data_IF_975797708502
#
_entry.id   IF_975797708502
#
_cell.length_a   1.000
_cell.length_b   1.000
_cell.length_c   1.000
_cell.angle_alpha   90.00
_cell.angle_beta   90.00
_cell.angle_gamma   90.00
#
_symmetry.space_group_name_H-M   'P 1'
#
loop_
_entity.id
_entity.type
_entity.pdbx_description
1 polymer ?
#
# COMPACT_ATOMS: atom_id res chain seq x y z
N UNK A 1 2.35 15.58 -5.87
CA UNK A 1 1.96 14.48 -5.06
C UNK A 1 0.29 14.05 -6.30
N UNK A 2 0.49 12.67 -6.53
CA UNK A 2 -0.90 12.25 -7.08
C UNK A 2 -1.62 11.39 -5.93
N UNK A 3 -3.27 11.94 -6.13
CA UNK A 3 -4.12 11.88 -5.02
C UNK A 3 -5.04 10.48 -5.93
N UNK A 4 -5.66 9.29 -5.93
CA UNK A 4 -6.53 8.76 -6.40
C UNK A 4 -7.77 9.02 -5.85
N UNK A 5 -8.99 9.41 -6.84
CA UNK A 5 -10.28 9.41 -6.48
C UNK A 5 -10.76 8.23 -7.03
N UNK A 6 -11.07 7.45 -6.07
CA UNK A 6 -11.65 6.00 -6.23
C UNK A 6 -12.96 5.57 -5.41
N UNK A 7 -13.02 4.35 -4.71
CA UNK A 7 -14.19 4.31 -4.17
C UNK A 7 -14.55 5.55 -2.52
N UNK A 8 -13.10 5.63 -2.34
CA UNK A 8 -13.36 6.63 -1.10
C UNK A 8 -12.12 7.68 -1.26
N UNK A 9 -12.09 8.86 -0.40
CA UNK A 9 -11.27 9.76 -0.63
C UNK A 9 -9.75 9.45 0.49
N UNK A 10 -8.72 9.53 -0.21
CA UNK A 10 -7.50 8.86 0.19
C UNK A 10 -6.98 9.56 0.51
N UNK A 11 -7.64 10.61 1.94
CA UNK A 11 -6.75 11.77 2.04
C UNK A 11 -5.65 11.28 3.37
N UNK A 12 -5.38 10.21 3.79
CA UNK A 12 -4.39 9.89 4.28
C UNK A 12 -3.10 9.68 3.32
N UNK A 13 -3.27 9.54 2.44
CA UNK A 13 -2.26 9.28 1.02
C UNK A 13 -1.54 11.11 0.62
N UNK A 14 -2.42 12.20 1.19
CA UNK A 14 -1.74 13.52 1.36
C UNK A 14 -0.74 13.43 2.00
N UNK A 15 -1.04 12.86 3.98
CA UNK A 15 -0.36 13.15 4.64
C UNK A 15 1.30 12.04 4.86
N UNK A 16 0.70 10.68 4.32
CA UNK A 16 1.82 9.96 3.71
C UNK A 16 2.82 10.16 2.53
N UNK A 17 2.19 11.10 1.74
CA UNK A 17 3.27 10.97 0.92
C UNK A 17 4.16 12.81 1.30
N UNK A 18 3.00 14.13 1.51
CA UNK A 18 3.54 15.04 1.91
C UNK A 18 4.57 15.16 2.96
N UNK A 19 3.92 14.83 4.40
CA UNK A 19 5.09 14.86 5.02
C UNK A 19 6.19 13.96 5.01
N UNK A 20 6.72 13.31 4.17
CA UNK A 20 7.87 12.97 4.11
C UNK A 20 8.67 14.19 3.01
N UNK A 21 8.29 14.25 2.02
CA UNK A 21 8.80 15.49 0.92
C UNK A 21 8.93 16.76 2.03
N UNK A 22 7.96 17.23 2.59
CA UNK A 22 8.08 18.67 3.99
C UNK A 22 9.28 18.35 5.05
N UNK A 23 9.88 17.09 5.11
CA UNK A 23 10.80 16.95 5.81
C UNK A 23 11.96 16.86 5.79
N UNK A 24 11.77 16.11 4.29
CA UNK A 24 13.41 16.35 3.34
C UNK A 24 13.64 17.85 2.90
N UNK A 25 12.68 19.09 3.03
CA UNK A 25 13.02 20.17 2.28
C UNK A 25 12.23 20.36 1.05
N UNK A 26 11.38 19.34 0.59
CA UNK A 26 10.80 20.21 -0.84
C UNK A 26 9.85 20.99 -1.00
N UNK A 27 10.69 22.36 -1.29
CA UNK A 27 10.11 23.62 -1.38
C UNK A 27 8.28 23.70 -2.18
N UNK A 28 8.59 23.30 -3.00
CA UNK A 28 7.12 23.28 -4.06
C UNK A 28 6.61 21.90 -3.92
N UNK A 29 5.48 21.92 -3.41
CA UNK A 29 4.60 20.70 -3.83
C UNK A 29 3.34 21.05 -4.53
N UNK A 30 2.81 19.89 -5.29
CA UNK A 30 1.41 20.44 -6.08
C UNK A 30 0.82 19.37 -5.84
N UNK A 31 -0.44 19.36 -5.38
CA UNK A 31 -1.48 18.26 -5.93
C UNK A 31 -2.06 18.03 -7.29
N UNK A 32 -2.17 16.96 -7.87
CA UNK A 32 -3.41 16.73 -8.62
C UNK A 32 -3.89 15.50 -8.01
N UNK A 33 -5.32 15.39 -8.31
CA UNK A 33 -6.18 14.55 -8.19
C UNK A 33 -7.92 15.09 -9.02
N UNK A 34 -8.35 13.20 -9.79
CA UNK A 34 -9.51 13.35 -10.26
C UNK A 34 -10.40 14.12 -9.48
N UNK A 35 -11.84 14.64 -10.55
CA UNK A 35 -12.75 15.08 -8.91
C UNK A 35 -13.65 14.38 -10.08
N UNK A 36 -14.99 13.86 -9.00
CA UNK A 36 -16.26 13.01 -9.43
C UNK A 36 -17.20 14.17 -10.18
N UNK A 37 -18.81 13.64 -9.91
CA UNK A 37 -19.52 14.67 -11.12
C UNK A 37 -19.57 15.48 -10.37
N UNK A 38 -19.40 16.12 -9.56
CA UNK A 38 -19.42 17.32 -8.54
C UNK A 38 -18.57 18.32 -9.13
N UNK A 39 -17.37 17.75 -9.42
CA UNK A 39 -16.40 19.09 -9.96
C UNK A 39 -15.41 19.89 -8.62
N UNK A 40 -15.63 19.18 -7.71
CA UNK A 40 -14.97 19.46 -6.41
C UNK A 40 -14.24 18.33 -5.72
N UNK A 41 -12.95 19.15 -5.20
CA UNK A 41 -11.93 18.05 -4.68
C UNK A 41 -13.24 17.83 -3.44
N UNK A 42 -12.58 16.53 -2.70
CA UNK A 42 -13.11 16.00 -1.18
C UNK A 42 -12.22 16.93 -0.32
N UNK A 43 -13.75 16.97 0.91
CA UNK A 43 -13.17 18.32 1.64
C UNK A 43 -11.71 17.89 2.52
N UNK A 44 -11.71 16.59 3.09
CA UNK A 44 -10.67 15.77 3.30
C UNK A 44 -8.94 15.91 3.15
N UNK A 45 -9.22 16.07 1.85
CA UNK A 45 -7.82 16.32 1.07
C UNK A 45 -7.97 17.54 1.30
N UNK A 46 -8.44 18.42 0.81
CA UNK A 46 -8.60 20.25 0.87
C UNK A 46 -7.91 20.25 2.65
N UNK A 47 -8.27 19.80 3.30
CA UNK A 47 -7.86 19.68 4.93
C UNK A 47 -6.52 19.40 4.95
N UNK A 48 -6.12 18.22 4.66
CA UNK A 48 -5.06 17.70 4.74
C UNK A 48 -3.93 18.63 3.90
N UNK A 49 -3.60 19.12 2.69
CA UNK A 49 -3.47 19.95 1.94
C UNK A 49 -3.31 21.16 2.62
N UNK A 50 -3.75 21.64 3.24
CA UNK A 50 -3.44 22.68 3.88
C UNK A 50 -2.82 22.35 5.55
N UNK A 51 -3.11 21.26 5.71
CA UNK A 51 -2.53 20.99 6.94
C UNK A 51 -0.83 21.30 6.63
N UNK A 52 -0.52 21.05 5.64
CA UNK A 52 1.11 21.00 4.99
C UNK A 52 1.24 21.80 3.88
N UNK A 53 0.35 22.46 4.10
CA UNK A 53 0.59 24.27 3.37
C UNK A 53 0.84 23.68 1.87
N UNK A 54 0.36 23.12 1.31
CA UNK A 54 0.10 23.14 -0.06
C UNK A 54 -0.46 23.66 -0.31
N UNK A 55 -0.58 24.55 -1.54
CA UNK A 55 -2.05 25.60 -2.16
C UNK A 55 -2.13 25.64 -3.48
N UNK A 56 -1.17 24.79 -3.79
CA UNK A 56 -2.02 24.51 -5.58
C UNK A 56 -1.97 22.88 -5.79
N UNK A 57 -3.69 22.59 -6.08
CA UNK A 57 -4.30 21.61 -6.45
C UNK A 57 -4.70 21.51 -7.55
N UNK A 58 -4.60 20.56 -8.37
CA UNK A 58 -5.16 20.74 -10.22
C UNK A 58 -6.28 19.57 -9.99
N UNK A 59 -7.41 19.67 -10.93
CA UNK A 59 -8.38 18.36 -10.82
C UNK A 59 -8.39 17.94 -11.71
N UNK A 60 -7.32 17.29 -12.22
CA UNK A 60 -7.08 16.36 -13.10
C UNK A 60 -6.42 15.19 -12.63
N UNK A 61 -6.89 14.03 -13.02
CA UNK A 61 -6.59 12.42 -13.12
C UNK A 61 -6.01 11.96 -14.13
N UNK A 62 -5.46 10.59 -13.88
CA UNK A 62 -5.24 9.33 -14.67
C UNK A 62 -4.04 9.77 -15.07
N UNK A 63 -3.44 9.58 -16.65
CA UNK A 63 -2.23 9.71 -17.47
C UNK A 63 -1.94 11.05 -17.74
N UNK A 64 -3.11 11.69 -17.90
CA UNK A 64 -3.17 13.13 -18.05
C UNK A 64 -2.80 13.98 -17.42
N UNK A 65 -2.75 13.75 -16.10
CA UNK A 65 -1.96 14.49 -15.08
C UNK A 65 -0.29 14.04 -15.09
N UNK A 66 -0.34 12.89 -14.54
CA UNK A 66 1.20 12.26 -14.70
C UNK A 66 1.68 13.07 -16.02
N UNK A 67 1.60 13.26 -17.05
CA UNK A 67 1.83 13.88 -18.52
C UNK A 67 1.89 15.13 -17.91
N UNK A 68 0.78 15.62 -17.54
CA UNK A 68 1.18 17.57 -17.35
C UNK A 68 1.71 17.54 -16.43
N UNK A 69 1.78 17.04 -15.12
CA UNK A 69 3.44 17.15 -14.27
C UNK A 69 4.52 16.67 -14.87
N UNK A 70 4.85 15.92 -15.91
CA UNK A 70 6.28 15.44 -15.67
C UNK A 70 6.80 16.42 -17.34
N UNK A 71 5.47 17.12 -18.08
CA UNK A 71 6.00 18.28 -19.48
C UNK A 71 5.75 19.47 -18.92
N UNK A 72 5.14 19.75 -18.10
CA UNK A 72 4.95 21.39 -18.02
C UNK A 72 4.00 21.75 -19.01
N UNK A 73 2.75 21.71 -18.45
CA UNK A 73 1.55 21.54 -19.53
C UNK A 73 0.09 23.18 -18.91
N UNK A 74 -0.21 23.59 -19.54
CA UNK A 74 -1.10 24.89 -19.29
C UNK A 74 -0.59 25.72 -17.90
N UNK A 75 -1.52 25.16 -16.74
CA UNK A 75 -0.93 26.46 -15.22
C UNK A 75 0.14 24.97 -14.95
N UNK A 76 0.01 23.73 -15.24
CA UNK A 76 0.68 22.88 -14.36
C UNK A 76 2.66 23.21 -14.43
N UNK A 77 2.96 23.23 -13.55
CA UNK A 77 4.22 23.47 -13.78
C UNK A 77 5.17 22.40 -13.54
N UNK A 78 6.26 21.90 -14.49
CA UNK A 78 7.00 20.82 -14.70
C UNK A 78 7.38 20.67 -13.06
N UNK A 79 7.71 18.96 -13.06
CA UNK A 79 8.16 18.62 -11.74
C UNK A 79 9.07 17.50 -11.68
N UNK A 80 9.95 17.89 -10.60
CA UNK A 80 11.00 16.61 -11.00
C UNK A 80 10.91 15.15 -10.18
N UNK A 81 9.94 15.25 -9.58
CA UNK A 81 9.26 13.91 -9.00
C UNK A 81 7.79 13.53 -8.78
N UNK A 82 7.05 12.53 -9.00
CA UNK A 82 5.95 12.26 -8.89
C UNK A 82 5.73 11.09 -7.99
N UNK A 83 4.67 10.98 -7.13
CA UNK A 83 4.85 10.43 -5.83
C UNK A 83 3.02 10.04 -5.33
N UNK A 84 2.70 8.83 -4.91
CA UNK A 84 1.79 8.90 -4.80
C UNK A 84 0.97 7.37 -5.90
N UNK A 85 -0.09 7.01 -5.10
CA UNK A 85 -0.85 5.50 -5.69
C UNK A 85 -1.47 6.04 -6.75
N UNK A 86 -1.69 5.07 -7.69
CA UNK A 86 -2.56 5.43 -8.74
C UNK A 86 -2.95 3.84 -9.18
N UNK A 87 -4.46 3.59 -9.85
CA UNK A 87 -4.57 2.46 -11.11
C UNK A 87 -3.34 2.16 -12.20
N UNK A 88 -3.68 1.34 -12.64
CA UNK A 88 -2.88 0.88 -14.19
C UNK A 88 -2.20 1.66 -14.98
N UNK A 89 -3.30 2.78 -15.13
CA UNK A 89 -2.93 3.46 -16.45
C UNK A 89 -1.80 4.90 -15.62
N UNK A 90 -2.64 5.41 -14.27
CA UNK A 90 -1.45 6.04 -13.99
C UNK A 90 0.12 5.43 -13.73
N UNK A 91 0.01 4.00 -12.84
CA UNK A 91 0.99 3.41 -13.10
C UNK A 91 2.37 3.49 -14.19
N UNK A 92 1.61 3.13 -15.44
CA UNK A 92 1.93 3.07 -16.69
C UNK A 92 2.19 4.44 -17.11
N UNK A 93 1.48 5.60 -16.72
CA UNK A 93 2.65 6.38 -17.25
C UNK A 93 3.88 7.36 -16.39
N UNK A 94 3.52 6.97 -15.38
CA UNK A 94 4.60 7.37 -14.28
C UNK A 94 5.46 6.34 -14.92
N UNK A 95 5.87 5.15 -15.26
CA UNK A 95 7.25 4.59 -15.92
C UNK A 95 7.38 4.90 -17.14
N UNK A 96 6.44 5.07 -17.66
CA UNK A 96 6.62 5.96 -19.37
C UNK A 96 7.49 6.70 -18.95
N UNK A 97 6.87 8.08 -18.11
CA UNK A 97 7.82 9.26 -17.81
C UNK A 97 8.67 9.24 -17.42
N UNK A 98 9.34 8.24 -16.31
CA UNK A 98 10.57 7.82 -16.13
C UNK A 98 10.71 7.32 -16.91
N UNK A 99 10.99 6.21 -17.98
CA UNK A 99 11.77 5.81 -18.78
C UNK A 99 12.66 6.82 -19.91
N UNK A 100 11.46 7.75 -19.99
CA UNK A 100 12.07 9.11 -20.66
C UNK A 100 12.88 10.01 -20.47
N UNK A 101 12.77 9.99 -19.32
CA UNK A 101 13.94 11.03 -18.41
C UNK A 101 13.36 12.44 -17.97
N UNK A 102 12.10 12.12 -18.33
CA UNK A 102 10.83 13.33 -17.67
C UNK A 102 11.30 14.05 -16.49
N UNK A 103 11.07 12.76 -15.49
CA UNK A 103 10.54 12.88 -14.19
C UNK A 103 11.34 11.34 -13.23
N UNK A 104 11.45 11.96 -11.93
CA UNK A 104 11.49 10.83 -10.93
C UNK A 104 10.18 10.25 -10.83
N UNK A 105 9.93 9.14 -9.94
CA UNK A 105 8.78 8.31 -9.71
C UNK A 105 9.30 7.85 -8.52
N UNK A 106 8.13 7.36 -7.02
CA UNK A 106 8.32 6.21 -6.13
C UNK A 106 8.12 5.36 -6.65
N UNK A 107 8.11 4.38 -5.89
CA UNK A 107 7.52 2.80 -6.08
C UNK A 107 6.22 2.72 -6.88
N UNK A 108 6.08 1.46 -7.74
CA UNK A 108 4.88 1.39 -8.37
C UNK A 108 4.06 0.08 -7.55
N UNK A 109 2.58 1.19 -7.51
CA UNK A 109 1.68 0.40 -6.71
C UNK A 109 0.84 -0.34 -7.66
N UNK A 110 0.67 -1.58 -7.26
CA UNK A 110 0.02 -2.62 -8.12
C UNK A 110 -1.09 -3.10 -7.22
N UNK A 111 -2.04 -4.74 -7.38
CA UNK A 111 -2.75 -4.98 -6.37
C UNK A 111 -2.00 -4.87 -4.58
N UNK A 112 -3.08 -4.46 -4.34
CA UNK A 112 -2.96 -4.63 -2.65
C UNK A 112 -3.34 -5.98 -1.92
N UNK A 113 -2.03 -6.70 -1.15
CA UNK A 113 -1.47 -7.53 -0.77
C UNK A 113 -1.49 -7.38 0.63
N UNK A 114 -1.96 -8.65 1.31
CA UNK A 114 -1.73 -9.18 2.72
C UNK A 114 -1.17 -10.71 3.07
N UNK A 115 -0.29 -10.78 3.70
CA UNK A 115 0.16 -12.13 3.88
C UNK A 115 0.09 -11.93 5.43
N UNK A 116 -0.61 -13.47 6.32
CA UNK A 116 -0.49 -13.29 7.83
C UNK A 116 -0.19 -15.05 7.67
N UNK A 117 1.30 -15.02 8.65
CA UNK A 117 1.97 -15.80 9.07
C UNK A 117 0.86 -16.08 10.64
N UNK A 118 0.42 -17.85 10.63
CA UNK A 118 -0.51 -17.73 12.24
C UNK A 118 -0.10 -19.23 12.51
N UNK A 119 -0.17 -19.75 13.60
CA UNK A 119 0.41 -20.45 14.43
C UNK A 119 -0.77 -21.35 15.20
N UNK A 120 -1.76 -20.61 15.43
CA UNK A 120 -3.29 -20.98 15.74
C UNK A 120 -3.40 -20.11 17.11
N UNK A 121 -2.45 -19.29 17.49
CA UNK A 121 -2.36 -18.61 18.85
C UNK A 121 -3.49 -17.66 19.02
N UNK A 122 -3.68 -16.63 18.15
CA UNK A 122 -4.51 -15.65 17.63
C UNK A 122 -5.79 -16.00 17.54
N UNK A 123 -6.88 -16.06 18.02
CA UNK A 123 -8.27 -15.98 17.15
C UNK A 123 -8.36 -16.31 15.76
N UNK A 124 -9.01 -16.85 14.90
CA UNK A 124 -8.83 -17.14 13.70
C UNK A 124 -9.76 -15.89 13.06
N UNK A 125 -10.86 -15.95 13.84
CA UNK A 125 -12.01 -14.76 13.55
C UNK A 125 -10.77 -13.63 13.41
N UNK A 126 -9.88 -12.95 14.12
CA UNK A 126 -9.12 -11.81 13.62
C UNK A 126 -8.72 -11.60 12.42
N UNK A 127 -7.66 -13.14 12.58
CA UNK A 127 -7.20 -13.27 10.82
C UNK A 127 -8.09 -13.13 9.94
N UNK A 128 -9.30 -13.55 9.96
CA UNK A 128 -10.43 -13.65 8.93
C UNK A 128 -10.58 -12.23 8.79
N UNK A 129 -10.86 -11.71 9.75
CA UNK A 129 -10.92 -10.31 9.90
C UNK A 129 -9.91 -8.94 8.72
N UNK A 130 -8.76 -9.23 9.22
CA UNK A 130 -7.99 -8.80 8.32
C UNK A 130 -7.88 -9.26 7.12
N UNK A 131 -8.04 -10.04 7.12
CA UNK A 131 -7.84 -10.88 5.47
C UNK A 131 -9.21 -10.58 4.62
N UNK A 132 -9.88 -10.15 5.16
CA UNK A 132 -11.61 -9.31 4.51
C UNK A 132 -10.96 -8.20 4.28
N UNK A 133 -10.57 -7.53 5.27
CA UNK A 133 -10.57 -5.87 5.09
C UNK A 133 -9.30 -5.58 4.14
N UNK A 134 -8.70 -6.63 4.02
CA UNK A 134 -7.79 -6.33 2.44
C UNK A 134 -8.24 -6.39 1.12
N UNK A 135 -9.03 -7.53 1.19
CA UNK A 135 -10.15 -7.84 0.29
C UNK A 135 -11.01 -6.98 -0.26
N UNK A 136 -11.47 -6.25 0.77
CA UNK A 136 -12.21 -5.49 0.54
C UNK A 136 -12.09 -3.84 -0.59
N UNK A 137 -10.29 -3.97 -0.53
CA UNK A 137 -9.92 -2.94 -1.26
C UNK A 137 -10.08 -3.11 -3.17
N UNK A 138 -10.07 -3.77 -3.56
CA UNK A 138 -10.25 -4.39 -4.66
C UNK A 138 -10.54 -5.74 -4.97
N UNK A 139 -11.08 -6.25 -6.38
CA UNK A 139 -11.70 -7.55 -7.19
C UNK A 139 -9.92 -8.19 -7.36
N UNK A 140 -8.70 -7.34 -7.50
CA UNK A 140 -7.35 -7.59 -7.76
C UNK A 140 -6.77 -7.62 -6.38
N UNK A 141 -7.49 -7.67 -5.44
CA UNK A 141 -6.36 -7.60 -3.84
C UNK A 141 -6.24 -9.13 -3.62
N UNK A 142 -4.84 -9.73 -3.30
CA UNK A 142 -4.74 -10.84 -2.75
C UNK A 142 -4.56 -10.50 -1.49
N UNK A 143 -4.87 -12.19 -0.93
CA UNK A 143 -4.91 -12.27 0.88
C UNK A 143 -4.46 -13.40 1.08
N UNK A 144 -3.43 -13.81 1.51
CA UNK A 144 -2.03 -15.53 1.93
C UNK A 144 -2.41 -15.44 3.56
N UNK A 145 -2.68 -16.56 3.41
CA UNK A 145 -2.53 -17.58 4.77
C UNK A 145 -1.87 -18.84 5.09
N UNK A 146 -0.09 -18.71 5.95
CA UNK A 146 0.18 -19.56 5.60
C UNK A 146 0.19 -19.65 7.43
N UNK A 147 -0.03 -21.15 7.60
CA UNK A 147 -0.02 -21.83 8.71
C UNK A 147 0.93 -23.55 9.16
N UNK A 148 1.43 -23.48 10.18
CA UNK A 148 2.40 -24.87 10.17
C UNK A 148 1.15 -26.14 11.29
N UNK A 149 -0.51 -24.97 11.58
CA UNK A 149 -1.26 -25.76 12.29
C UNK A 149 -2.41 -26.85 11.64
N UNK A 150 -2.70 -27.44 11.10
CA UNK A 150 -3.93 -28.06 10.07
C UNK A 150 -4.81 -27.99 11.33
N UNK A 151 -5.36 -27.76 12.07
CA UNK A 151 -6.28 -27.63 12.38
C UNK A 151 -6.82 -26.23 12.59
N UNK A 152 -5.60 -25.96 12.69
CA UNK A 152 -6.08 -24.27 12.51
C UNK A 152 -6.57 -23.73 10.86
N UNK A 153 -5.82 -24.55 10.08
CA UNK A 153 -6.61 -24.15 8.67
C UNK A 153 -7.95 -25.30 8.38
N UNK A 154 -7.80 -26.41 9.04
CA UNK A 154 -9.48 -27.34 8.78
C UNK A 154 -10.59 -25.94 9.35
N UNK A 155 -10.40 -24.60 9.88
CA UNK A 155 -11.27 -23.79 9.85
C UNK A 155 -11.68 -22.71 9.16
N UNK A 156 -10.71 -22.81 8.39
CA UNK A 156 -10.99 -21.65 6.98
C UNK A 156 -11.93 -22.92 5.66
N UNK A 157 -11.83 -24.42 5.95
CA UNK A 157 -12.35 -25.27 4.78
C UNK A 157 -14.16 -25.21 4.88
N UNK A 158 -14.44 -24.45 5.64
CA UNK A 158 -16.32 -23.99 6.10
C UNK A 158 -16.96 -23.42 4.63
N UNK A 159 -17.36 -23.83 3.76
CA UNK A 159 -18.33 -23.48 2.73
C UNK A 159 -18.67 -22.50 2.96
N UNK A 160 -19.00 -21.78 4.36
CA UNK A 160 -20.23 -20.97 4.59
C UNK A 160 -19.16 -19.38 4.73
N UNK A 161 -17.54 -19.88 4.37
CA UNK A 161 -17.49 -19.01 4.50
C UNK A 161 -16.70 -18.08 2.84
N UNK A 162 -17.19 -17.71 2.60
CA UNK A 162 -17.44 -16.83 1.11
C UNK A 162 -15.74 -16.06 1.17
N UNK A 163 -14.94 -16.97 0.78
CA UNK A 163 -13.61 -16.14 0.37
C UNK A 163 -14.19 -15.79 -1.11
N UNK A 164 -13.05 -14.58 -1.38
CA UNK A 164 -12.93 -14.56 -2.64
C UNK A 164 -11.46 -15.27 -3.25
N UNK A 165 -12.16 -15.79 -4.57
CA UNK A 165 -11.19 -16.32 -5.38
C UNK A 165 -9.81 -15.92 -5.58
N UNK A 166 -9.17 -14.71 -4.76
CA UNK A 166 -8.08 -14.09 -4.60
C UNK A 166 -7.38 -14.76 -3.43
N UNK A 167 -8.18 -15.17 -2.30
CA UNK A 167 -8.01 -15.72 -0.96
C UNK A 167 -6.49 -17.21 -1.25
N UNK A 168 -5.48 -17.13 -1.14
CA UNK A 168 -4.83 -18.73 -0.95
C UNK A 168 -4.60 -19.19 0.52
N UNK A 169 -4.54 -20.11 1.00
CA UNK A 169 -4.17 -20.90 2.21
C UNK A 169 -3.52 -21.87 1.97
N UNK A 170 -2.20 -22.09 2.73
CA UNK A 170 -1.21 -22.69 2.49
C UNK A 170 -0.73 -23.57 3.48
N UNK A 171 -0.53 -24.76 3.65
CA UNK A 171 0.00 -25.38 4.75
C UNK A 171 1.58 -25.51 4.82
N UNK A 172 2.47 -24.87 5.87
CA UNK A 172 3.66 -25.22 5.95
C UNK A 172 4.08 -25.91 7.16
N UNK A 173 4.99 -27.15 6.93
CA UNK A 173 5.88 -27.97 7.49
C UNK A 173 6.66 -27.60 8.95
N UNK A 174 6.71 -26.02 8.56
CA UNK A 174 7.57 -25.57 9.95
C UNK A 174 7.95 -23.90 9.87
N UNK A 175 8.25 -23.49 10.92
CA UNK A 175 8.08 -22.24 11.17
C UNK A 175 9.36 -21.50 9.60
N UNK A 176 10.36 -22.44 9.08
CA UNK A 176 11.50 -22.06 8.34
C UNK A 176 10.70 -21.80 7.05
N UNK A 177 9.95 -22.72 6.77
CA UNK A 177 9.37 -23.16 5.31
C UNK A 177 7.87 -21.62 5.52
N UNK A 178 7.46 -21.34 6.55
CA UNK A 178 6.36 -20.42 6.68
C UNK A 178 7.57 -18.74 5.90
N UNK A 179 8.71 -19.06 6.38
CA UNK A 179 9.61 -17.78 6.05
C UNK A 179 9.74 -17.85 4.38
N UNK A 180 10.20 -18.99 4.26
CA UNK A 180 10.76 -19.10 2.89
C UNK A 180 9.77 -18.91 1.99
N UNK A 181 8.40 -19.15 2.10
CA UNK A 181 7.49 -18.95 1.06
C UNK A 181 6.94 -17.49 1.27
N UNK A 182 6.98 -16.58 2.05
CA UNK A 182 6.79 -15.41 3.18
C UNK A 182 7.49 -14.38 2.21
N UNK A 183 9.16 -14.75 2.25
CA UNK A 183 10.21 -14.19 1.31
C UNK A 183 9.73 -14.95 -0.36
N UNK A 184 9.52 -15.52 -0.63
CA UNK A 184 9.17 -15.83 -1.87
C UNK A 184 7.85 -14.63 -2.43
N UNK A 185 6.72 -14.77 -1.64
CA UNK A 185 5.65 -14.21 -1.99
C UNK A 185 6.29 -12.45 -2.12
N UNK A 186 7.15 -12.39 -1.05
CA UNK A 186 7.11 -10.66 -0.70
C UNK A 186 6.18 -9.52 -0.78
N UNK A 187 5.43 -10.19 -0.05
CA UNK A 187 3.61 -9.35 -0.06
C UNK A 187 3.83 -7.58 0.34
N UNK A 188 3.11 -6.90 0.20
CA UNK A 188 3.07 -5.70 0.69
C UNK A 188 2.95 -5.37 2.03
N UNK A 189 1.73 -6.06 3.17
CA UNK A 189 1.61 -6.46 3.92
C UNK A 189 2.09 -7.90 4.33
N UNK A 190 2.45 -8.04 5.54
CA UNK A 190 2.74 -8.96 6.24
C UNK A 190 2.76 -9.41 7.83
N UNK A 191 1.49 -9.70 8.10
CA UNK A 191 1.02 -10.01 9.65
C UNK A 191 1.62 -11.21 10.21
N UNK A 192 2.24 -11.22 11.47
CA UNK A 192 3.00 -12.48 12.46
C UNK A 192 1.75 -12.56 13.32
N UNK A 193 0.98 -13.44 13.16
CA UNK A 193 -0.33 -14.51 14.38
C UNK A 193 0.64 -15.13 14.71
N UNK A 194 1.84 -15.34 15.63
CA UNK A 194 2.72 -16.40 15.71
C UNK A 194 2.77 -16.07 17.52
N UNK A 195 2.78 -17.20 18.24
CA UNK A 195 3.20 -17.49 19.44
C UNK A 195 4.82 -16.39 19.75
N UNK A 196 5.85 -16.83 19.23
CA UNK A 196 7.06 -16.54 19.67
C UNK A 196 7.53 -15.89 18.17
N UNK A 197 6.96 -14.68 17.91
CA UNK A 197 8.07 -13.92 16.11
C UNK A 197 9.29 -13.55 16.18
N UNK A 198 9.72 -13.68 17.48
CA UNK A 198 11.16 -13.03 17.34
C UNK A 198 11.49 -14.11 16.92
N UNK A 199 11.76 -15.35 17.07
CA UNK A 199 12.01 -16.77 15.66
C UNK A 199 12.51 -16.12 14.67
N UNK A 200 11.78 -15.73 14.73
CA UNK A 200 11.33 -15.97 12.54
C UNK A 200 11.75 -14.13 11.99
N UNK A 201 11.74 -12.99 12.66
CA UNK A 201 11.29 -11.82 12.19
C UNK A 201 12.40 -11.21 11.52
N UNK A 202 14.11 -11.86 12.18
CA UNK A 202 15.14 -11.57 11.58
C UNK A 202 15.67 -11.80 10.03
N UNK A 203 14.68 -13.12 9.54
CA UNK A 203 14.73 -13.96 8.78
C UNK A 203 13.64 -13.19 7.47
N UNK A 204 12.59 -13.13 7.88
CA UNK A 204 11.79 -11.83 6.88
C UNK A 204 12.19 -10.62 6.39
N UNK A 205 12.65 -10.71 5.03
CA UNK A 205 13.88 -9.62 4.23
C UNK A 205 12.89 -9.16 3.36
N UNK A 206 12.03 -9.59 3.07
CA UNK A 206 11.22 -9.16 1.62
C UNK A 206 10.33 -7.88 1.78
N UNK A 207 9.17 -7.89 3.13
CA UNK A 207 8.43 -7.42 3.68
C UNK A 207 8.79 -6.04 3.83
N UNK A 208 7.73 -5.24 3.20
CA UNK A 208 8.16 -3.37 3.49
C UNK A 208 7.63 -3.24 4.48
N UNK A 209 6.62 -4.05 5.08
CA UNK A 209 5.94 -3.37 5.96
C UNK A 209 5.11 -4.74 7.00
N UNK A 210 5.82 -4.84 8.07
CA UNK A 210 5.94 -5.97 9.25
C UNK A 210 4.81 -5.82 10.51
N UNK A 211 3.46 -6.79 10.85
CA UNK A 211 2.92 -6.36 11.66
C UNK A 211 3.02 -7.19 12.57
N UNK A 212 3.09 -7.30 14.11
CA UNK A 212 3.64 -8.22 14.79
C UNK A 212 2.68 -8.70 15.69
N UNK A 213 1.74 -9.54 16.13
CA UNK A 213 0.75 -10.09 16.92
C UNK A 213 -0.54 -9.61 16.80
N UNK A 214 -1.41 -10.33 16.96
CA UNK A 214 -2.73 -9.98 16.75
C UNK A 214 -3.55 -8.82 17.05
N UNK A 215 -3.25 -7.97 17.94
CA UNK A 215 -3.29 -6.70 17.84
C UNK A 215 -2.42 -5.85 16.81
N UNK A 216 -2.14 -6.40 16.05
CA UNK A 216 -1.10 -5.54 15.14
C UNK A 216 -1.99 -5.19 13.72
N UNK A 217 -2.87 -5.11 13.55
CA UNK A 217 -4.02 -5.00 12.15
C UNK A 217 -3.12 -4.14 11.14
N UNK A 218 -3.62 -4.49 9.68
CA UNK A 218 -2.34 -3.66 8.67
C UNK A 218 -3.52 -2.24 9.01
N UNK A 219 -4.76 -2.14 9.22
CA UNK A 219 -5.45 -0.89 9.34
C UNK A 219 -5.02 0.13 10.42
N UNK A 220 -4.06 -0.28 11.54
CA UNK A 220 -3.27 0.53 12.55
C UNK A 220 -2.41 1.30 11.96
N UNK A 221 -1.52 0.43 10.61
CA UNK A 221 -0.48 1.20 10.02
C UNK A 221 -1.08 2.59 8.88
N UNK A 222 -2.02 2.32 8.65
CA UNK A 222 -2.58 3.47 7.87
C UNK A 222 -3.09 4.74 8.03
N UNK A 223 -3.34 4.82 9.62
CA UNK A 223 -3.77 5.69 10.24
C UNK A 223 -3.27 6.14 11.68
N UNK A 224 -2.85 5.31 12.77
CA UNK A 224 -2.19 5.45 14.08
C UNK A 224 -0.70 5.02 14.13
N UNK A 225 -0.40 3.86 13.72
CA UNK A 225 0.96 3.86 13.86
C UNK A 225 2.08 4.21 13.66
N UNK A 226 1.85 5.51 12.52
CA UNK A 226 2.73 6.94 12.44
C UNK A 226 4.19 5.83 10.80
N UNK A 227 4.08 4.69 10.70
CA UNK A 227 4.23 4.27 9.32
C UNK A 227 3.61 4.66 8.41
N UNK A 228 4.63 4.69 7.06
CA UNK A 228 4.11 5.02 5.60
C UNK A 228 3.41 3.65 5.01
N UNK A 229 2.24 4.25 4.22
CA UNK A 229 1.10 2.89 3.97
C UNK A 229 1.52 3.12 2.24
N UNK A 230 2.35 3.87 1.48
CA UNK A 230 3.09 3.90 0.15
C UNK A 230 4.09 2.64 0.07
N UNK A 231 3.24 1.51 0.08
CA UNK A 231 4.53 0.83 0.15
C UNK A 231 4.26 -0.17 -1.58
N UNK A 232 5.74 -0.64 -1.57
CA UNK A 232 5.79 -1.42 -2.82
C UNK A 232 4.73 -2.74 -2.50
N UNK A 233 4.17 -3.29 -4.20
CA UNK A 233 3.81 -4.10 -3.98
C UNK A 233 4.16 -5.13 -5.50
N UNK A 234 3.76 -6.07 -5.13
CA UNK A 234 3.39 -7.58 -6.69
C UNK A 234 5.10 -7.83 -6.38
N UNK A 235 5.77 -8.18 -5.03
CA UNK A 235 7.04 -8.65 -4.88
C UNK A 235 8.18 -7.69 -4.91
N UNK A 236 7.78 -6.80 -5.22
CA UNK A 236 8.49 -5.43 -5.42
C UNK A 236 9.39 -4.87 -3.99
N UNK A 237 8.88 -5.07 -2.86
CA UNK A 237 9.39 -5.36 -1.68
C UNK A 237 11.12 -5.74 -1.62
N UNK A 238 11.36 -6.90 -2.84
CA UNK A 238 12.85 -7.39 -2.87
C UNK A 238 13.83 -6.04 -3.62
N UNK A 239 13.32 -4.81 -3.83
CA UNK A 239 14.39 -4.30 -3.82
C UNK A 239 13.79 -2.39 -3.98
N UNK A 240 12.55 -2.48 -3.94
CA UNK A 240 11.90 -1.10 -3.28
C UNK A 240 11.62 -1.25 -2.05
N UNK A 241 11.67 -0.18 -1.55
CA UNK A 241 11.68 0.29 -0.02
C UNK A 241 9.77 1.23 -0.07
N UNK A 242 9.29 0.77 1.27
CA UNK A 242 7.98 2.46 1.74
C UNK A 242 8.70 3.65 1.81
N UNK A 243 7.84 4.22 0.89
CA UNK A 243 8.56 5.69 0.86
C UNK A 243 8.69 6.73 2.01
N UNK A 244 10.08 7.26 1.80
CA UNK A 244 10.62 8.02 3.25
C UNK A 244 11.05 9.22 2.71
N UNK A 245 11.59 9.84 3.34
CA UNK A 245 12.62 11.05 3.27
C UNK A 245 13.97 11.28 2.33
N UNK A 246 14.10 9.72 2.50
CA UNK A 246 15.12 9.63 1.41
C UNK A 246 15.01 9.59 -0.20
N UNK A 247 13.32 9.78 -0.39
CA UNK A 247 12.93 9.95 -2.19
C UNK A 247 12.85 11.07 -2.34
N UNK A 248 13.44 12.11 -1.88
CA UNK A 248 12.96 13.51 -2.21
C UNK A 248 14.17 13.78 -2.24
#
# INVERSE_FOLDING_TARGET
IYIPAGKAPLASTVLMTGIPAKLAGVKECVITTPVGSSGKVHPAILYCAKLLGIEEIYKIGGAHSIAGLALGVGPIKKVDKIVGPGGVWVSSAKVYAQAQGLVGIDTLAGPSEILILADGTVPWQWTQADLLAQMEHGEDSWAFLISNNENYLKKWTNPELTFSKNLVIIYAKSERMMVELANQIAPEHLEIHLKNPERIISQLTQAPAIFIGGHSPVAIGDYLAGSNHSLPTAGRGRFDSPLGVWDF
#
